data_IF_141140208784
#
_entry.id   IF_141140208784
#
_cell.length_a   1.000
_cell.length_b   1.000
_cell.length_c   1.000
_cell.angle_alpha   90.00
_cell.angle_beta   90.00
_cell.angle_gamma   90.00
#
_symmetry.space_group_name_H-M   'P 1'
#
loop_
_entity.id
_entity.type
_entity.pdbx_description
1 polymer ?
#
# COMPACT_ATOMS: atom_id res chain seq x y z
N UNK A 1 -0.58 -19.68 -26.82
CA UNK A 1 0.66 -19.42 -25.64
C UNK A 1 0.27 -18.48 -25.23
N UNK A 2 -0.88 -18.58 -24.36
CA UNK A 2 -1.43 -17.32 -23.44
C UNK A 2 0.04 -16.61 -22.84
N UNK A 3 0.25 -15.42 -23.52
CA UNK A 3 1.26 -14.52 -22.55
C UNK A 3 0.40 -13.72 -21.10
N UNK A 4 0.88 -14.54 -19.82
CA UNK A 4 0.56 -14.28 -18.74
C UNK A 4 0.89 -12.88 -18.45
N UNK A 5 0.58 -11.39 -18.77
CA UNK A 5 0.77 -10.63 -18.80
C UNK A 5 0.59 -10.13 -17.29
N UNK A 6 1.64 -10.10 -16.18
CA UNK A 6 1.58 -9.64 -15.37
C UNK A 6 1.21 -7.74 -15.30
N UNK A 7 0.33 -7.02 -14.87
CA UNK A 7 0.11 -5.99 -15.07
C UNK A 7 1.20 -5.11 -14.14
N UNK A 8 1.97 -3.89 -15.20
CA UNK A 8 3.28 -3.15 -14.46
C UNK A 8 2.54 -1.90 -13.35
N UNK A 9 3.31 -2.06 -12.64
CA UNK A 9 3.23 -1.15 -11.07
C UNK A 9 4.79 -0.09 -11.34
N UNK A 10 4.34 0.70 -10.13
CA UNK A 10 5.12 1.67 -9.69
C UNK A 10 5.52 1.00 -7.91
N UNK A 11 6.56 0.98 -8.08
CA UNK A 11 6.93 1.10 -6.85
C UNK A 11 7.23 2.25 -5.80
N UNK A 12 7.29 2.73 -4.95
CA UNK A 12 7.38 2.98 -3.98
C UNK A 12 8.35 3.58 -2.60
N UNK A 13 9.32 3.52 -2.52
CA UNK A 13 10.22 3.01 -1.17
C UNK A 13 10.16 4.34 0.01
N UNK A 14 9.45 4.24 1.21
CA UNK A 14 9.48 4.84 2.18
C UNK A 14 10.47 4.24 3.28
N UNK A 15 10.84 5.61 3.97
CA UNK A 15 11.55 5.45 5.58
C UNK A 15 10.43 5.87 6.24
N UNK A 16 10.27 5.55 7.79
CA UNK A 16 10.17 5.81 8.70
C UNK A 16 10.78 7.53 8.72
N UNK A 17 9.72 8.60 9.35
CA UNK A 17 10.14 9.97 9.64
C UNK A 17 9.71 10.24 11.36
N UNK A 18 8.36 9.92 11.52
CA UNK A 18 7.70 9.93 12.91
C UNK A 18 6.90 8.95 13.25
N UNK A 19 6.96 8.66 14.53
CA UNK A 19 5.84 7.01 15.07
C UNK A 19 5.39 7.43 16.28
N UNK A 20 4.01 7.63 16.57
CA UNK A 20 3.39 7.47 17.72
C UNK A 20 3.03 5.88 17.81
N UNK A 21 1.96 5.85 19.22
CA UNK A 21 1.25 4.66 19.51
C UNK A 21 0.09 4.58 18.50
N UNK A 22 -0.44 5.70 17.61
CA UNK A 22 -1.59 5.44 16.95
C UNK A 22 -1.45 5.48 15.54
N UNK A 23 -0.07 6.12 15.27
CA UNK A 23 0.63 5.93 13.54
C UNK A 23 1.65 6.04 13.24
N UNK A 24 2.31 6.23 12.39
CA UNK A 24 3.37 6.19 11.83
C UNK A 24 3.10 6.40 10.36
N UNK A 25 3.91 7.91 10.27
CA UNK A 25 4.64 8.92 9.34
C UNK A 25 5.65 8.48 8.09
N UNK A 26 5.73 8.09 7.08
CA UNK A 26 6.61 7.32 5.79
C UNK A 26 7.03 9.21 5.31
N UNK A 27 8.32 8.84 4.60
CA UNK A 27 8.77 9.70 3.40
C UNK A 27 9.51 9.08 2.49
N UNK A 28 8.93 9.92 1.24
CA UNK A 28 9.43 8.63 0.08
C UNK A 28 10.53 9.16 -0.18
N UNK A 29 11.15 8.09 -0.44
CA UNK A 29 13.16 8.00 -0.94
C UNK A 29 13.23 8.08 -2.38
N UNK A 30 12.57 6.97 -2.97
CA UNK A 30 12.57 7.00 -4.11
C UNK A 30 11.52 6.16 -4.61
N UNK A 31 11.33 6.04 -6.29
CA UNK A 31 10.42 5.35 -7.16
C UNK A 31 11.61 4.50 -8.40
N UNK A 32 10.78 2.62 -8.42
CA UNK A 32 11.31 1.90 -9.33
C UNK A 32 11.00 2.82 -10.72
N UNK A 33 10.45 4.08 -11.09
CA UNK A 33 10.09 4.39 -12.33
C UNK A 33 10.40 5.71 -11.68
N UNK A 34 10.71 6.82 -13.23
CA UNK A 34 11.00 8.34 -13.46
C UNK A 34 10.45 9.13 -12.42
N UNK A 35 9.03 8.68 -11.88
CA UNK A 35 7.69 9.12 -11.89
C UNK A 35 7.09 8.52 -10.54
N UNK A 36 6.25 9.27 -9.81
CA UNK A 36 5.68 9.00 -8.37
C UNK A 36 4.03 9.60 -8.40
N UNK A 37 3.75 8.26 -8.19
CA UNK A 37 2.03 7.87 -8.05
C UNK A 37 1.43 8.30 -6.88
N UNK A 38 2.48 8.67 -5.49
CA UNK A 38 2.26 8.84 -4.76
C UNK A 38 2.74 10.08 -3.87
N UNK A 39 1.82 10.40 -2.68
CA UNK A 39 2.76 11.80 -1.88
C UNK A 39 4.05 11.43 -1.11
N UNK A 40 4.85 12.84 -1.29
CA UNK A 40 6.08 12.64 -0.79
C UNK A 40 5.85 12.04 0.47
N UNK A 41 4.84 12.29 1.29
CA UNK A 41 4.78 11.62 2.85
C UNK A 41 3.20 11.07 2.70
N UNK A 42 3.34 9.82 3.59
CA UNK A 42 2.12 9.05 4.01
C UNK A 42 1.95 8.68 5.40
N UNK A 43 0.72 8.20 5.89
CA UNK A 43 1.00 7.85 6.71
C UNK A 43 -0.06 6.51 7.11
N UNK A 44 0.53 5.26 7.70
CA UNK A 44 -0.32 4.72 8.37
C UNK A 44 -1.07 4.24 9.47
N UNK A 45 -2.03 4.49 9.83
CA UNK A 45 -2.92 4.75 11.36
C UNK A 45 -3.91 3.53 11.96
N UNK A 46 -3.72 3.53 12.90
CA UNK A 46 -4.72 2.78 13.60
C UNK A 46 -6.06 2.57 13.26
N UNK A 47 -6.73 1.78 12.91
CA UNK A 47 -8.24 1.35 12.86
C UNK A 47 -8.96 1.45 14.18
N UNK A 48 -9.58 2.21 14.34
CA UNK A 48 -10.24 2.72 15.94
C UNK A 48 -11.60 2.56 15.71
N UNK A 49 -11.85 1.30 14.81
CA UNK A 49 -13.61 0.56 14.23
C UNK A 49 -14.72 1.58 13.80
N UNK A 50 -14.35 2.87 13.49
CA UNK A 50 -15.18 3.55 13.20
C UNK A 50 -15.93 3.93 11.71
N UNK A 51 -16.05 2.60 11.80
CA UNK A 51 -16.54 2.36 9.74
C UNK A 51 -16.88 0.96 9.97
N UNK A 52 -17.80 0.14 9.22
CA UNK A 52 -18.35 -0.55 8.66
C UNK A 52 -17.41 -1.87 7.97
N UNK A 53 -16.00 -1.16 7.68
CA UNK A 53 -15.22 -2.46 7.16
C UNK A 53 -14.53 -3.09 7.93
N UNK A 54 -14.37 -4.92 6.98
CA UNK A 54 -14.16 -5.73 8.12
C UNK A 54 -13.02 -6.12 7.92
N UNK A 55 -11.91 -7.31 8.27
CA UNK A 55 -10.28 -7.02 8.05
C UNK A 55 -9.47 -6.11 7.71
N UNK A 56 -9.85 -5.47 8.68
CA UNK A 56 -8.74 -4.44 8.20
C UNK A 56 -8.70 -3.48 9.88
N UNK A 57 -6.76 -3.49 10.60
CA UNK A 57 -6.09 -2.99 11.52
C UNK A 57 -5.84 -1.83 11.35
N UNK A 58 -5.50 -1.44 10.18
CA UNK A 58 -4.41 -0.10 9.81
C UNK A 58 -5.26 1.05 8.56
N UNK A 59 -5.33 1.96 8.44
CA UNK A 59 -5.81 3.12 7.08
C UNK A 59 -3.97 3.49 6.56
N UNK A 60 -4.25 3.32 5.16
CA UNK A 60 -3.00 4.05 4.56
C UNK A 60 -4.34 5.53 3.58
N UNK A 61 -2.87 6.59 4.45
CA UNK A 61 -3.17 7.68 4.12
C UNK A 61 -2.15 8.48 3.34
N UNK A 62 -2.55 9.23 2.27
CA UNK A 62 -1.46 9.86 1.74
C UNK A 62 -1.95 12.05 1.57
N UNK A 63 -0.42 12.36 2.21
CA UNK A 63 -0.98 13.44 2.53
C UNK A 63 -0.82 14.39 1.36
N UNK A 64 -2.12 14.80 1.06
CA UNK A 64 -2.55 15.74 0.00
C UNK A 64 -3.03 17.25 0.37
N UNK A 65 -2.95 17.13 1.70
CA UNK A 65 -2.94 18.71 2.13
C UNK A 65 -2.14 19.16 3.42
N UNK A 66 -2.37 19.93 4.08
CA UNK A 66 -1.47 20.25 5.28
C UNK A 66 -1.96 19.58 6.63
N UNK A 67 -2.79 19.41 6.78
CA UNK A 67 -3.73 18.80 7.69
C UNK A 67 -4.09 17.27 7.43
N UNK A 68 -3.74 16.10 8.26
CA UNK A 68 -3.69 14.92 7.95
C UNK A 68 -5.68 14.81 7.95
N UNK A 69 -6.27 15.33 9.00
CA UNK A 69 -7.60 15.22 8.84
C UNK A 69 -8.49 15.34 7.45
N UNK A 70 -7.72 16.40 6.78
CA UNK A 70 -8.45 16.68 5.40
C UNK A 70 -7.75 15.82 4.46
N UNK A 71 -6.58 15.34 4.47
CA UNK A 71 -5.57 14.83 3.71
C UNK A 71 -6.70 13.46 3.54
N UNK A 72 -5.96 12.43 1.90
CA UNK A 72 -6.68 11.83 1.62
C UNK A 72 -6.69 10.12 2.09
N UNK A 73 -7.68 9.81 3.09
CA UNK A 73 -7.71 8.57 3.53
C UNK A 73 -7.79 7.55 2.53
N UNK A 74 -7.02 6.80 1.96
CA UNK A 74 -7.06 5.81 0.60
C UNK A 74 -7.58 4.64 1.05
N UNK A 75 -7.09 3.62 1.95
CA UNK A 75 -7.91 2.44 1.80
C UNK A 75 -7.50 1.91 3.19
N UNK A 76 -8.44 0.68 3.83
CA UNK A 76 -7.86 -0.03 5.08
C UNK A 76 -7.08 -0.84 4.43
N UNK A 77 -6.01 -1.61 4.99
CA UNK A 77 -5.09 -2.24 4.87
C UNK A 77 -5.87 -3.92 5.08
N UNK A 78 -6.16 -4.85 4.45
CA UNK A 78 -5.72 -5.91 4.63
C UNK A 78 -5.12 -7.48 4.36
N UNK A 79 -4.66 -7.35 5.31
CA UNK A 79 -3.47 -8.09 5.35
C UNK A 79 -3.47 -9.78 4.65
N UNK A 80 -2.66 -9.98 4.01
CA UNK A 80 -2.09 -10.99 2.99
C UNK A 80 -1.83 -12.17 4.13
N UNK A 81 -0.32 -11.84 4.70
CA UNK A 81 0.48 -12.59 5.50
C UNK A 81 1.20 -11.45 6.31
N UNK A 82 2.45 -11.97 7.37
CA UNK A 82 2.61 -10.71 7.92
C UNK A 82 3.40 -9.72 7.35
N UNK A 83 3.64 -8.29 7.37
CA UNK A 83 3.88 -7.53 6.86
C UNK A 83 3.64 -6.97 5.43
N UNK A 84 2.58 -7.80 4.78
CA UNK A 84 2.12 -8.00 3.59
C UNK A 84 0.39 -7.66 3.47
N UNK A 85 0.05 -6.32 3.28
CA UNK A 85 -1.32 -5.80 2.84
C UNK A 85 -1.70 -5.65 1.71
N UNK A 86 -2.63 -5.43 1.00
CA UNK A 86 -3.04 -4.54 0.01
C UNK A 86 -4.24 -4.01 0.51
N UNK A 87 -4.74 -2.68 -0.61
CA UNK A 87 -6.05 -2.63 -0.72
C UNK A 87 -6.15 -1.42 -1.50
N UNK A 88 -7.44 -0.71 -2.14
CA UNK A 88 -7.54 -0.34 -3.40
C UNK A 88 -7.41 1.50 -3.25
N UNK A 89 -6.82 1.93 -4.11
CA UNK A 89 -7.52 3.44 -4.56
C UNK A 89 -8.06 4.00 -5.52
N UNK A 90 -9.33 4.83 -5.14
CA UNK A 90 -10.46 5.10 -6.13
C UNK A 90 -9.58 6.61 -6.81
N UNK A 91 -9.86 6.38 -8.17
CA UNK A 91 -9.38 7.84 -9.02
C UNK A 91 -10.44 8.04 -9.80
N UNK A 92 -11.31 9.18 -9.72
CA UNK A 92 -12.33 9.52 -11.02
C UNK A 92 -12.86 7.78 -11.61
N UNK A 93 -13.35 7.30 -10.56
CA UNK A 93 -14.18 6.31 -10.58
C UNK A 93 -13.24 5.07 -10.98
N UNK A 94 -11.87 5.05 -11.17
CA UNK A 94 -11.30 3.98 -11.47
C UNK A 94 -10.31 3.35 -10.65
N UNK A 95 -10.74 2.09 -10.37
CA UNK A 95 -10.03 1.08 -9.01
C UNK A 95 -8.55 0.97 -9.56
N UNK A 96 -6.92 1.09 -8.62
CA UNK A 96 -5.59 0.87 -8.56
C UNK A 96 -5.41 0.29 -7.38
N UNK A 97 -4.96 -1.12 -7.92
CA UNK A 97 -4.42 -2.08 -6.81
C UNK A 97 -3.14 -1.71 -6.25
N UNK A 98 -3.15 -1.73 -4.59
CA UNK A 98 -1.79 -1.14 -4.23
C UNK A 98 -1.95 -2.62 -3.24
N UNK A 99 -0.35 -2.40 -3.33
CA UNK A 99 0.29 -3.83 -2.76
C UNK A 99 1.66 -3.22 -1.57
N UNK A 100 1.11 -3.61 -0.03
CA UNK A 100 2.09 -2.79 1.19
C UNK A 100 3.23 -3.87 1.89
N UNK A 101 4.45 -3.67 1.43
CA UNK A 101 5.44 -4.04 2.00
C UNK A 101 5.71 -3.43 3.85
N UNK A 102 5.65 -3.73 4.65
CA UNK A 102 5.87 -2.90 5.49
C UNK A 102 7.11 -4.02 6.54
N UNK A 103 7.80 -3.44 7.19
CA UNK A 103 9.36 -4.52 7.94
C UNK A 103 8.57 -4.42 9.44
N UNK A 104 9.55 -5.03 9.67
CA UNK A 104 9.04 -6.05 11.27
C UNK A 104 9.25 -4.66 12.11
N UNK A 105 10.36 -4.04 12.07
CA UNK A 105 10.55 -2.96 12.83
C UNK A 105 9.90 -1.61 12.47
N UNK A 106 8.99 -1.64 11.37
CA UNK A 106 8.38 -0.86 10.81
C UNK A 106 9.12 0.23 10.65
N UNK A 107 10.06 0.89 10.30
CA UNK A 107 11.18 1.58 10.05
C UNK A 107 11.13 1.72 8.53
N UNK A 108 10.47 0.84 7.72
CA UNK A 108 10.38 0.83 6.28
C UNK A 108 8.96 0.72 5.61
N UNK A 109 8.69 1.28 4.71
CA UNK A 109 7.09 0.85 3.91
C UNK A 109 7.57 1.18 2.62
N UNK A 110 7.11 -0.43 1.78
CA UNK A 110 6.60 -0.41 0.16
C UNK A 110 6.07 -0.25 -0.34
N UNK A 111 5.29 0.38 -1.68
CA UNK A 111 4.14 0.71 -1.90
C UNK A 111 4.21 0.32 -3.17
N UNK A 112 3.41 -0.97 -3.81
CA UNK A 112 3.39 -1.33 -5.61
C UNK A 112 1.98 -1.01 -5.86
N UNK A 113 2.01 -0.01 -6.85
CA UNK A 113 1.06 0.81 -7.14
C UNK A 113 0.78 0.07 -9.03
N UNK A 114 -0.83 -0.58 -8.62
CA UNK A 114 -0.96 -0.72 -9.81
C UNK A 114 -2.23 0.03 -10.56
N UNK A 115 -1.71 0.91 -11.68
CA UNK A 115 -2.09 1.97 -11.89
C UNK A 115 -3.67 1.11 -13.10
N UNK A 116 -4.69 1.89 -12.62
CA UNK A 116 -6.13 1.14 -13.30
C UNK A 116 -6.57 -0.29 -13.40
N UNK A 117 -5.82 -0.73 -12.11
CA UNK A 117 -5.41 -2.36 -12.41
C UNK A 117 -6.93 -2.78 -10.88
N UNK A 118 -7.66 -3.94 -11.55
CA UNK A 118 -8.84 -4.46 -10.49
C UNK A 118 -8.62 -5.61 -10.47
N UNK A 119 -7.96 -6.57 -9.94
CA UNK A 119 -7.77 -8.22 -10.03
C UNK A 119 -10.06 -8.37 -10.40
N UNK A 120 -9.92 -9.21 -10.91
CA UNK A 120 -11.59 -9.47 -11.45
C UNK A 120 -12.07 -10.42 -10.61
N UNK A 121 -11.14 -11.30 -10.44
CA UNK A 121 -11.27 -12.52 -8.88
C UNK A 121 -10.15 -12.83 -7.81
N UNK A 122 -10.75 -13.17 -7.03
CA UNK A 122 -9.95 -13.62 -5.89
C UNK A 122 -8.58 -14.54 -6.18
N UNK A 123 -9.01 -15.25 -6.66
CA UNK A 123 -7.46 -16.20 -7.61
C UNK A 123 -6.67 -15.72 -8.04
N UNK A 124 -6.88 -14.38 -9.16
CA UNK A 124 -5.88 -13.41 -9.67
C UNK A 124 -4.98 -12.36 -8.43
N UNK A 125 -5.74 -11.69 -7.06
CA UNK A 125 -5.04 -11.09 -6.45
C UNK A 125 -4.66 -11.64 -5.24
N UNK A 126 -4.95 -13.02 -5.08
CA UNK A 126 -4.21 -14.46 -4.40
C UNK A 126 -2.95 -14.88 -5.03
N UNK A 127 -2.51 -15.14 -6.40
CA UNK A 127 -1.41 -15.24 -7.44
C UNK A 127 -0.51 -14.34 -7.21
N UNK A 128 -1.09 -13.00 -7.47
CA UNK A 128 -0.18 -11.89 -6.97
C UNK A 128 0.07 -11.85 -6.01
N UNK A 129 -0.28 -11.74 -4.64
CA UNK A 129 0.22 -11.98 -3.44
C UNK A 129 0.88 -12.89 -2.90
N UNK A 130 0.78 -13.94 -3.19
CA UNK A 130 1.50 -15.34 -3.30
C UNK A 130 2.92 -14.72 -4.02
N UNK A 131 3.06 -14.71 -4.99
CA UNK A 131 4.48 -14.10 -5.61
C UNK A 131 5.13 -13.40 -5.10
N UNK A 132 4.56 -11.66 -4.25
CA UNK A 132 4.79 -11.49 -3.57
C UNK A 132 5.59 -11.79 -2.13
N UNK A 133 5.08 -12.16 -1.24
CA UNK A 133 5.82 -13.23 -0.65
C UNK A 133 6.83 -13.60 -0.75
N UNK A 134 7.25 -13.93 -1.85
CA UNK A 134 8.76 -14.46 -1.73
C UNK A 134 10.18 -12.72 -2.42
N UNK A 135 8.85 -12.35 -2.84
CA UNK A 135 10.07 -10.64 -3.14
C UNK A 135 10.21 -10.03 -1.73
N UNK A 136 8.98 -10.19 -0.43
CA UNK A 136 9.13 -9.37 0.50
C UNK A 136 10.34 -9.89 1.73
N UNK A 137 10.34 -11.45 1.32
CA UNK A 137 11.78 -12.24 1.99
C UNK A 137 12.88 -11.39 1.56
N UNK A 138 13.09 -11.08 0.23
CA UNK A 138 14.34 -10.58 -0.48
C UNK A 138 14.64 -8.94 0.22
N UNK A 139 13.45 -8.09 0.37
CA UNK A 139 13.54 -6.80 0.47
C UNK A 139 13.72 -6.73 1.92
N UNK A 140 13.26 -7.72 3.01
CA UNK A 140 13.23 -7.15 4.19
C UNK A 140 13.83 -8.76 4.59
N UNK A 141 15.22 -8.93 5.01
CA UNK A 141 15.92 -10.30 5.26
C UNK A 141 15.90 -10.48 6.87
#
# INVERSE_FOLDING_TARGET
MATTHQPDFVRHFYTVNHTTQSYEIYQLNNTSKSYSLLTALCRIEKFFGKSNASNIDKYFRLRTTNNWNTSEKVTGLREHTRGIYHGDRIINGKKSLLIFFISEDKTALIVDYYRSYKPHTPTILKTILTAKEKEYKQLFP
#
